data_IF_788966052855
#
_entry.id   IF_788966052855
#
_cell.length_a   1.000
_cell.length_b   1.000
_cell.length_c   1.000
_cell.angle_alpha   90.00
_cell.angle_beta   90.00
_cell.angle_gamma   90.00
#
_symmetry.space_group_name_H-M   'P 1'
#
loop_
_entity.id
_entity.type
_entity.pdbx_description
1 polymer ?
#
# COMPACT_ATOMS: atom_id res chain seq x y z
N UNK A 1 0.00 17.61 11.42
CA UNK A 1 0.93 16.50 10.86
C UNK A 1 0.08 15.78 10.09
N UNK A 2 -0.81 15.10 10.00
CA UNK A 2 -1.39 14.22 8.95
C UNK A 2 -1.61 14.77 7.71
N UNK A 3 -1.63 15.94 7.40
CA UNK A 3 -2.43 16.53 6.05
C UNK A 3 -1.20 16.69 4.94
N UNK A 4 -0.01 16.62 5.56
CA UNK A 4 0.86 17.02 4.10
C UNK A 4 1.52 15.70 3.71
N UNK A 5 0.93 14.47 3.91
CA UNK A 5 1.26 13.41 3.45
C UNK A 5 0.84 12.81 2.30
N UNK A 6 -0.64 13.42 2.14
CA UNK A 6 -1.75 13.26 1.47
C UNK A 6 -1.15 14.37 -0.22
N UNK A 7 -0.88 15.01 0.77
CA UNK A 7 -0.15 16.16 -0.86
C UNK A 7 0.56 15.76 -1.55
N UNK A 8 1.64 14.80 -0.98
CA UNK A 8 3.40 14.54 -2.19
C UNK A 8 2.79 13.32 -2.94
N UNK A 9 1.79 13.03 -2.60
CA UNK A 9 1.56 11.58 -3.28
C UNK A 9 0.51 11.57 -4.58
N UNK A 10 0.61 13.12 -5.60
CA UNK A 10 0.09 12.98 -6.38
C UNK A 10 0.78 12.67 -7.65
N UNK A 11 0.24 11.41 -8.80
CA UNK A 11 1.16 10.97 -9.77
C UNK A 11 0.89 12.63 -10.85
N UNK A 12 2.31 12.42 -11.90
CA UNK A 12 2.58 13.67 -12.67
C UNK A 12 1.46 13.26 -13.89
N UNK A 13 1.15 14.61 -14.54
CA UNK A 13 -0.03 14.82 -15.79
C UNK A 13 0.84 14.01 -16.65
N UNK A 14 0.28 12.84 -17.23
CA UNK A 14 0.88 12.12 -18.79
C UNK A 14 0.27 13.16 -19.69
N UNK A 15 0.89 13.53 -20.81
CA UNK A 15 0.60 13.97 -22.05
C UNK A 15 0.70 13.16 -23.27
N UNK A 16 0.58 13.21 -23.94
CA UNK A 16 -0.50 12.22 -25.18
C UNK A 16 -0.16 11.68 -26.04
N UNK A 17 -0.15 10.31 -26.10
CA UNK A 17 0.19 9.82 -27.92
C UNK A 17 -0.69 9.25 -28.61
N UNK A 18 -0.81 9.09 -29.86
CA UNK A 18 -1.66 9.69 -30.87
C UNK A 18 -2.45 8.11 -31.11
N UNK A 19 -3.66 7.68 -31.41
CA UNK A 19 -3.98 7.55 -32.83
C UNK A 19 -3.93 6.14 -33.36
N UNK A 20 -4.92 5.31 -33.24
CA UNK A 20 -5.13 3.79 -34.72
C UNK A 20 -6.78 3.06 -33.94
N UNK A 21 -7.32 3.26 -35.12
CA UNK A 21 -8.72 2.40 -35.05
C UNK A 21 -8.39 1.10 -35.48
N UNK A 22 -10.26 0.91 -35.10
CA UNK A 22 -10.93 -0.60 -35.83
C UNK A 22 -10.16 -2.09 -34.35
N UNK A 23 -11.90 -2.86 -34.44
CA UNK A 23 -13.00 -2.66 -34.35
C UNK A 23 -13.75 -3.88 -33.78
N UNK A 24 -14.79 -3.55 -32.68
CA UNK A 24 -15.90 -5.33 -32.56
C UNK A 24 -16.39 -5.43 -33.89
N UNK A 25 -16.95 -7.02 -33.37
CA UNK A 25 -18.24 -6.95 -33.08
C UNK A 25 -19.02 -8.27 -32.04
N UNK A 26 -19.62 -8.12 -31.19
CA UNK A 26 -20.99 -8.27 -30.50
C UNK A 26 -21.10 -9.67 -30.67
N UNK A 27 -21.55 -9.97 -29.35
CA UNK A 27 -22.36 -11.09 -28.69
C UNK A 27 -23.02 -12.68 -29.19
N UNK A 28 -22.63 -13.23 -27.98
CA UNK A 28 -23.87 -14.15 -27.64
C UNK A 28 -24.15 -14.76 -26.30
N UNK A 29 -24.50 -15.20 -25.51
CA UNK A 29 -24.77 -15.92 -24.29
C UNK A 29 -25.21 -17.24 -24.44
N UNK A 30 -24.97 -18.98 -24.01
CA UNK A 30 -25.60 -20.12 -24.07
C UNK A 30 -26.44 -20.40 -22.69
N UNK A 31 -27.58 -21.25 -23.13
CA UNK A 31 -28.91 -20.55 -22.41
C UNK A 31 -29.14 -22.23 -20.94
N UNK A 32 -30.01 -21.80 -20.30
CA UNK A 32 -30.40 -22.33 -19.20
C UNK A 32 -31.70 -23.56 -19.52
N UNK A 33 -31.05 -24.62 -18.86
CA UNK A 33 -32.41 -25.79 -18.53
C UNK A 33 -33.42 -26.10 -19.24
N UNK A 34 -33.51 -27.87 -19.41
CA UNK A 34 -34.56 -28.66 -19.79
C UNK A 34 -34.18 -29.89 -18.62
N UNK A 35 -35.09 -30.47 -17.95
CA UNK A 35 -34.12 -31.85 -16.92
C UNK A 35 -35.11 -33.07 -17.56
N UNK A 36 -34.93 -33.85 -16.54
CA UNK A 36 -35.39 -35.46 -16.16
C UNK A 36 -35.14 -36.53 -17.64
N UNK A 37 -34.17 -37.74 -16.93
CA UNK A 37 -35.36 -38.94 -17.04
C UNK A 37 -34.52 -39.75 -16.21
N UNK A 38 -34.78 -40.41 -15.41
CA UNK A 38 -34.58 -42.08 -14.49
C UNK A 38 -34.83 -42.74 -15.54
N UNK A 39 -33.98 -43.99 -14.90
CA UNK A 39 -34.06 -45.06 -15.23
C UNK A 39 -32.94 -45.97 -14.74
N UNK A 40 -33.05 -47.09 -13.79
CA UNK A 40 -32.18 -48.20 -13.58
C UNK A 40 -32.11 -49.40 -14.15
N UNK A 41 -30.77 -49.68 -14.23
CA UNK A 41 -30.57 -51.30 -14.63
C UNK A 41 -29.42 -51.48 -14.08
N UNK A 42 -29.67 -52.33 -13.03
CA UNK A 42 -28.82 -53.43 -12.47
C UNK A 42 -28.37 -54.76 -13.41
N UNK A 43 -26.98 -55.30 -13.27
CA UNK A 43 -26.73 -56.71 -13.56
C UNK A 43 -24.96 -57.12 -13.85
N UNK A 44 -25.04 -58.22 -12.73
CA UNK A 44 -23.47 -58.76 -12.69
C UNK A 44 -22.96 -59.06 -13.91
N UNK A 45 -21.56 -59.22 -13.31
CA UNK A 45 -21.19 -60.74 -13.62
C UNK A 45 -19.52 -60.61 -14.17
N UNK A 46 -18.47 -61.43 -13.58
CA UNK A 46 -17.22 -61.91 -13.36
C UNK A 46 -16.75 -61.25 -14.52
N UNK A 47 -14.73 -61.72 -13.63
CA UNK A 47 -13.73 -61.82 -14.16
C UNK A 47 -12.39 -61.18 -14.10
N UNK A 48 -11.49 -61.22 -13.75
CA UNK A 48 -10.10 -60.68 -13.34
C UNK A 48 -9.21 -60.44 -14.52
N UNK A 49 -8.58 -59.58 -15.10
CA UNK A 49 -7.11 -59.69 -15.64
C UNK A 49 -6.83 -58.50 -15.11
N UNK A 50 -5.18 -58.91 -14.91
CA UNK A 50 -4.28 -58.07 -14.11
C UNK A 50 -3.72 -57.00 -16.03
N UNK A 51 -4.08 -55.88 -15.44
CA UNK A 51 -3.72 -54.07 -16.23
C UNK A 51 -2.74 -54.00 -14.86
N UNK A 52 -1.59 -53.19 -15.36
CA UNK A 52 -0.82 -52.67 -15.12
C UNK A 52 -1.06 -51.27 -14.67
N UNK A 53 -1.94 -50.66 -13.76
CA UNK A 53 -2.04 -49.24 -13.88
C UNK A 53 -1.65 -48.99 -12.71
N UNK A 54 -0.56 -48.16 -13.58
CA UNK A 54 -0.23 -46.55 -13.16
C UNK A 54 -0.77 -46.07 -12.09
N UNK A 55 -0.15 -45.49 -11.03
CA UNK A 55 -1.29 -44.30 -10.46
C UNK A 55 -1.50 -43.45 -11.28
N UNK A 56 -2.77 -43.16 -11.61
CA UNK A 56 -3.19 -41.56 -12.20
C UNK A 56 -2.35 -40.58 -11.66
N UNK A 57 -1.90 -39.75 -13.12
CA UNK A 57 -1.29 -38.34 -11.94
C UNK A 57 -1.91 -37.92 -11.08
N UNK A 58 -1.49 -37.71 -9.42
CA UNK A 58 -2.41 -36.74 -8.53
C UNK A 58 -3.26 -35.81 -8.82
N UNK A 59 -4.43 -35.59 -9.54
CA UNK A 59 -5.16 -34.46 -9.78
C UNK A 59 -5.11 -33.64 -8.59
N UNK A 60 -4.24 -32.54 -9.19
CA UNK A 60 -3.93 -31.74 -8.15
C UNK A 60 -4.83 -31.15 -7.60
N UNK A 61 -5.60 -31.50 -6.30
CA UNK A 61 -6.54 -30.24 -5.64
C UNK A 61 -6.34 -28.65 -6.16
N UNK A 62 -7.01 -28.03 -7.21
CA UNK A 62 -7.24 -26.75 -7.37
C UNK A 62 -6.97 -25.95 -6.34
N UNK A 63 -6.93 -25.93 -4.82
CA UNK A 63 -6.92 -25.29 -3.95
C UNK A 63 -5.31 -25.31 -3.28
N UNK A 64 -4.61 -26.62 -3.44
CA UNK A 64 -3.43 -26.34 -3.22
C UNK A 64 -2.48 -26.33 -4.41
N UNK A 65 -2.95 -25.75 -5.69
CA UNK A 65 -2.60 -25.04 -6.70
C UNK A 65 -2.39 -23.43 -6.76
N UNK A 66 -3.35 -22.97 -6.50
CA UNK A 66 -3.91 -21.61 -5.61
C UNK A 66 -2.82 -21.32 -4.45
N UNK A 67 -2.83 -22.36 -3.59
CA UNK A 67 -1.71 -21.99 -2.61
C UNK A 67 -0.55 -22.18 -2.66
N UNK A 68 0.18 -22.70 -3.69
CA UNK A 68 1.41 -22.75 -4.14
C UNK A 68 1.60 -21.80 -5.31
N UNK A 69 0.50 -20.89 -5.66
CA UNK A 69 0.78 -19.67 -6.33
C UNK A 69 0.96 -18.45 -5.81
N UNK A 70 0.21 -18.07 -4.36
CA UNK A 70 0.29 -17.02 -3.78
C UNK A 70 1.70 -17.65 -2.42
N UNK A 71 2.37 -18.63 -2.10
CA UNK A 71 3.53 -19.13 -1.59
C UNK A 71 4.36 -18.14 -2.62
N UNK A 72 4.82 -18.87 -3.99
CA UNK A 72 5.58 -17.92 -4.99
C UNK A 72 5.36 -16.44 -5.12
N UNK A 73 4.18 -16.11 -5.03
CA UNK A 73 4.21 -14.74 -5.06
C UNK A 73 4.78 -14.15 -3.79
N UNK A 74 4.12 -14.41 -2.70
CA UNK A 74 4.77 -14.08 -1.40
C UNK A 74 6.52 -14.15 -1.12
N UNK A 75 6.73 -15.39 -1.95
CA UNK A 75 8.24 -15.26 -1.88
C UNK A 75 8.95 -14.39 -2.76
N UNK A 76 8.64 -13.70 -4.12
CA UNK A 76 8.52 -12.84 -4.96
C UNK A 76 8.76 -11.92 -4.60
N UNK A 77 7.71 -10.81 -4.01
CA UNK A 77 7.57 -9.74 -2.53
C UNK A 77 8.87 -9.81 -2.10
N UNK A 78 8.71 -10.71 -0.92
CA UNK A 78 9.47 -10.82 0.05
C UNK A 78 10.98 -10.86 -0.54
N UNK A 79 11.33 -11.51 -1.64
CA UNK A 79 12.78 -11.43 -2.17
C UNK A 79 13.46 -10.19 -2.89
N UNK A 80 11.48 -9.23 -3.71
CA UNK A 80 12.15 -8.17 -3.64
C UNK A 80 12.47 -7.01 -2.97
N UNK A 81 11.42 -7.19 -1.64
CA UNK A 81 11.73 -6.12 -0.68
C UNK A 81 12.95 -5.96 -0.10
N UNK A 82 13.91 -7.44 -0.19
CA UNK A 82 14.76 -7.55 0.64
C UNK A 82 15.91 -6.95 0.02
N UNK A 83 15.95 -7.21 -1.47
CA UNK A 83 16.62 -6.74 -2.44
C UNK A 83 16.68 -5.66 -2.95
N UNK A 84 15.72 -4.84 -2.90
CA UNK A 84 15.63 -3.40 -2.83
C UNK A 84 15.90 -2.93 -1.97
N UNK A 85 15.32 -3.42 -0.29
CA UNK A 85 16.04 -2.82 0.54
C UNK A 85 17.46 -2.36 0.62
N UNK A 86 18.61 -3.93 0.56
CA UNK A 86 19.91 -3.73 -0.01
C UNK A 86 20.03 -2.19 -0.42
N UNK A 87 19.89 -2.46 -1.90
CA UNK A 87 20.30 -1.43 -2.40
C UNK A 87 19.89 -0.46 -1.97
N UNK A 88 18.77 -0.06 -1.75
CA UNK A 88 18.15 0.89 -0.55
C UNK A 88 19.60 1.64 0.34
N UNK A 89 19.76 0.80 1.21
CA UNK A 89 20.59 0.92 2.12
C UNK A 89 22.18 1.32 1.50
N UNK A 90 22.91 0.74 0.66
CA UNK A 90 23.74 1.02 -0.01
C UNK A 90 23.98 2.45 -0.38
N UNK A 91 22.75 3.15 -1.35
CA UNK A 91 22.45 4.18 -1.88
C UNK A 91 22.61 4.99 -0.51
N UNK A 92 22.17 4.99 0.36
CA UNK A 92 22.36 5.68 1.72
C UNK A 92 23.44 5.55 2.27
N UNK A 93 24.08 4.72 2.45
CA UNK A 93 25.24 4.61 2.77
C UNK A 93 26.56 5.33 2.05
N UNK A 94 26.40 5.39 0.77
CA UNK A 94 26.99 6.26 0.16
C UNK A 94 26.93 7.44 0.11
N UNK A 95 25.51 8.36 0.09
CA UNK A 95 25.28 9.60 0.33
C UNK A 95 26.20 10.19 1.84
N UNK A 96 25.61 9.26 3.10
CA UNK A 96 26.39 8.82 4.49
C UNK A 96 27.68 9.66 4.65
N UNK A 97 28.12 8.53 3.86
CA UNK A 97 29.78 8.30 3.96
C UNK A 97 30.51 9.91 3.08
N UNK A 98 30.39 9.14 1.52
CA UNK A 98 31.14 10.46 0.80
C UNK A 98 30.38 11.70 0.28
N UNK A 99 29.17 12.08 0.77
CA UNK A 99 28.69 13.37 0.85
C UNK A 99 29.00 13.85 1.89
N UNK A 100 27.86 13.21 2.93
CA UNK A 100 27.56 13.81 4.73
C UNK A 100 29.10 14.24 5.28
N UNK A 101 29.81 12.24 5.37
CA UNK A 101 31.11 12.63 5.92
C UNK A 101 32.04 13.12 5.45
N UNK A 102 32.41 12.97 4.28
CA UNK A 102 33.27 14.43 3.27
C UNK A 102 33.44 15.57 3.66
N UNK A 103 32.22 16.08 3.54
CA UNK A 103 31.53 17.60 3.39
C UNK A 103 32.03 17.96 5.18
N UNK A 104 31.34 17.39 5.50
CA UNK A 104 32.03 17.92 7.12
C UNK A 104 33.42 18.03 7.62
N UNK A 105 33.64 16.89 6.87
CA UNK A 105 35.46 16.64 7.12
C UNK A 105 36.22 17.67 6.66
N UNK A 106 35.75 18.20 5.43
CA UNK A 106 36.80 19.16 4.17
C UNK A 106 36.09 20.40 5.17
N UNK A 107 35.49 20.49 5.79
CA UNK A 107 34.58 22.21 6.56
C UNK A 107 34.58 22.73 5.31
N UNK A 108 33.65 21.97 3.90
CA UNK A 108 33.08 22.75 3.04
C UNK A 108 31.85 23.53 3.09
N UNK A 109 31.02 23.29 3.91
CA UNK A 109 30.23 23.47 4.42
C UNK A 109 29.49 23.92 5.95
N UNK A 110 29.25 24.60 6.30
CA UNK A 110 28.80 24.98 7.76
C UNK A 110 27.61 23.93 8.12
N UNK A 111 27.61 23.17 9.63
CA UNK A 111 27.11 21.94 10.09
C UNK A 111 25.59 22.50 9.63
N UNK A 112 25.00 23.82 9.51
CA UNK A 112 23.72 24.38 9.06
C UNK A 112 23.45 23.69 8.25
N UNK A 113 23.97 24.12 7.40
CA UNK A 113 23.76 24.11 5.48
C UNK A 113 24.19 22.41 5.41
N UNK A 114 24.91 21.49 5.98
CA UNK A 114 24.90 20.46 5.94
C UNK A 114 23.35 19.79 6.13
N UNK A 115 22.91 20.00 8.33
CA UNK A 115 21.82 20.04 8.09
C UNK A 115 20.51 20.44 7.34
N UNK A 116 20.41 21.40 6.41
CA UNK A 116 19.70 21.72 5.86
C UNK A 116 19.75 21.01 4.65
N UNK A 117 20.40 20.77 3.96
CA UNK A 117 20.74 19.78 2.49
C UNK A 117 20.33 18.53 2.72
N UNK A 118 20.81 17.57 4.09
CA UNK A 118 20.63 16.57 4.01
C UNK A 118 19.28 16.49 5.39
N UNK A 119 18.87 17.09 6.48
CA UNK A 119 17.71 16.59 7.31
C UNK A 119 18.25 15.41 8.02
N UNK A 120 17.34 14.81 8.52
CA UNK A 120 17.63 13.66 9.38
C UNK A 120 18.47 11.96 8.28
N UNK A 121 18.98 12.43 7.17
CA UNK A 121 19.31 11.55 6.23
C UNK A 121 20.14 10.35 7.52
N UNK A 122 21.22 10.77 8.18
CA UNK A 122 22.11 9.34 8.67
C UNK A 122 21.00 8.77 9.90
N UNK A 123 20.40 9.17 10.52
CA UNK A 123 19.25 8.72 11.14
C UNK A 123 18.05 7.78 10.68
N UNK A 124 18.03 8.18 8.89
CA UNK A 124 17.07 7.50 8.07
C UNK A 124 18.18 5.89 7.52
N UNK A 125 19.30 6.27 7.61
CA UNK A 125 20.37 5.32 7.18
C UNK A 125 20.28 4.37 8.61
N UNK A 126 21.05 5.10 9.43
CA UNK A 126 20.42 3.72 10.77
C UNK A 126 19.26 2.87 10.69
N UNK A 127 18.06 3.57 11.06
CA UNK A 127 16.64 3.12 10.67
C UNK A 127 17.02 1.79 9.94
N UNK A 128 17.43 2.16 8.30
CA UNK A 128 17.38 1.26 7.46
C UNK A 128 18.37 -0.22 7.98
N UNK A 129 19.93 0.36 8.78
CA UNK A 129 20.67 -0.58 9.14
C UNK A 129 19.73 -1.37 9.82
N UNK A 130 18.81 -1.29 11.13
CA UNK A 130 18.51 -1.76 11.98
C UNK A 130 16.89 -2.91 11.89
N UNK A 131 16.67 -2.29 10.37
CA UNK A 131 15.50 -3.11 9.59
C UNK A 131 16.18 -4.67 8.55
N UNK A 132 16.92 -3.97 8.42
CA UNK A 132 17.94 -4.75 7.54
C UNK A 132 18.20 -6.58 7.86
N UNK A 133 18.96 -6.85 9.34
CA UNK A 133 19.27 -8.09 9.46
C UNK A 133 17.59 -8.86 9.68
N UNK A 134 16.44 -8.36 9.99
CA UNK A 134 15.34 -8.76 10.35
C UNK A 134 15.08 -9.47 8.95
N UNK A 135 14.75 -9.02 8.06
CA UNK A 135 14.21 -8.99 6.50
C UNK A 135 15.39 -9.85 6.04
N UNK A 136 16.82 -10.30 6.32
CA UNK A 136 17.39 -11.12 6.26
C UNK A 136 17.23 -12.95 6.71
N UNK A 137 16.79 -12.57 7.79
CA UNK A 137 16.33 -14.04 8.39
C UNK A 137 15.07 -13.94 8.23
N UNK A 138 14.09 -13.14 7.82
CA UNK A 138 13.00 -13.17 6.93
C UNK A 138 11.63 -13.25 8.12
N UNK A 139 12.28 -12.69 9.01
CA UNK A 139 11.60 -11.64 10.13
C UNK A 139 10.57 -10.80 10.15
N UNK A 140 9.82 -11.01 8.57
CA UNK A 140 8.99 -9.50 8.10
C UNK A 140 8.19 -8.79 8.99
N UNK A 141 7.45 -9.63 9.55
CA UNK A 141 6.36 -8.90 10.28
C UNK A 141 7.19 -7.90 11.79
N UNK A 142 7.94 -8.76 12.42
CA UNK A 142 8.86 -7.83 13.76
C UNK A 142 9.52 -6.96 13.37
N UNK A 143 10.30 -7.00 11.97
CA UNK A 143 11.38 -6.12 11.51
C UNK A 143 10.56 -5.11 11.39
N UNK A 144 9.33 -4.18 10.58
CA UNK A 144 8.76 -3.78 9.74
C UNK A 144 7.94 -3.33 10.76
N UNK A 145 7.63 -4.09 12.21
CA UNK A 145 6.95 -3.16 13.32
C UNK A 145 7.48 -2.52 14.19
N UNK A 146 9.22 -3.48 14.35
CA UNK A 146 10.53 -1.95 15.02
C UNK A 146 10.32 -1.37 13.85
N UNK A 147 10.43 -1.15 12.65
CA UNK A 147 11.00 0.06 12.13
C UNK A 147 9.40 0.96 12.04
N UNK A 148 8.36 0.40 12.15
CA UNK A 148 7.09 2.11 12.49
C UNK A 148 7.52 3.16 12.95
N UNK A 149 8.14 3.48 13.88
CA UNK A 149 8.49 4.53 14.79
C UNK A 149 9.48 5.25 14.16
N UNK A 150 10.59 4.53 13.61
CA UNK A 150 11.12 5.30 13.07
C UNK A 150 10.55 6.35 11.54
N UNK A 151 9.43 5.86 11.18
CA UNK A 151 8.80 6.64 10.09
C UNK A 151 8.24 7.74 10.35
N UNK A 152 8.38 8.60 11.23
CA UNK A 152 8.60 9.99 11.57
C UNK A 152 9.82 10.51 11.59
N UNK A 153 10.59 10.03 10.59
CA UNK A 153 12.12 10.55 10.65
C UNK A 153 11.82 11.31 9.14
N UNK A 154 10.93 10.24 8.32
CA UNK A 154 11.15 10.48 7.10
C UNK A 154 9.77 11.52 6.85
N UNK A 155 8.87 11.71 7.66
CA UNK A 155 8.16 13.08 8.34
C UNK A 155 8.71 13.89 8.12
N UNK A 156 9.97 13.94 9.35
CA UNK A 156 10.86 15.27 9.19
C UNK A 156 11.70 15.60 7.90
N UNK A 157 11.81 14.67 6.86
CA UNK A 157 12.69 14.46 5.58
C UNK A 157 12.19 15.29 5.28
N UNK A 158 10.60 14.71 4.68
CA UNK A 158 9.60 15.28 3.75
C UNK A 158 9.40 16.18 3.93
N UNK A 159 9.25 17.18 5.21
CA UNK A 159 9.36 18.75 5.78
C UNK A 159 10.73 19.61 5.22
N UNK A 160 11.53 18.84 5.34
CA UNK A 160 12.63 19.36 4.67
C UNK A 160 13.26 19.38 3.25
N UNK A 161 12.55 18.92 2.53
CA UNK A 161 12.44 18.28 0.98
C UNK A 161 12.60 19.25 0.35
N UNK A 162 12.06 20.29 0.14
CA UNK A 162 11.99 21.61 -0.55
C UNK A 162 12.97 22.52 -0.36
N UNK A 163 13.29 22.16 1.42
CA UNK A 163 14.35 23.40 1.48
C UNK A 163 16.08 22.73 1.08
N UNK A 164 15.94 21.66 1.30
CA UNK A 164 16.94 21.06 1.03
C UNK A 164 17.70 20.99 -0.60
N UNK A 165 16.41 20.99 -1.91
CA UNK A 165 16.37 21.03 -2.61
C UNK A 165 16.86 22.74 -3.26
N UNK A 166 16.29 23.42 -2.48
CA UNK A 166 16.96 24.89 -2.87
C UNK A 166 17.94 25.50 -2.89
N UNK A 167 18.26 24.86 -1.00
CA UNK A 167 19.96 24.60 -0.54
C UNK A 167 20.83 24.13 -1.47
N UNK A 168 20.74 23.00 -1.94
CA UNK A 168 21.66 22.32 -2.96
C UNK A 168 21.82 23.48 -4.18
N UNK A 169 20.70 23.58 -5.04
CA UNK A 169 20.50 24.69 -6.09
C UNK A 169 21.64 25.80 -5.66
N UNK A 170 20.97 26.65 -4.66
CA UNK A 170 22.01 27.83 -4.35
C UNK A 170 23.29 27.37 -4.20
N UNK A 171 23.87 26.39 -3.12
CA UNK A 171 25.23 25.90 -3.00
C UNK A 171 26.01 25.27 -4.32
N UNK A 172 25.48 25.05 -5.16
CA UNK A 172 25.52 24.77 -6.55
C UNK A 172 26.21 26.00 -7.48
N UNK A 173 25.20 27.31 -6.99
CA UNK A 173 25.68 28.25 -7.80
C UNK A 173 26.25 29.06 -7.28
N UNK A 174 26.53 29.59 -6.09
CA UNK A 174 27.72 30.54 -5.18
C UNK A 174 29.03 29.60 -4.97
N UNK A 175 29.01 28.27 -4.36
CA UNK A 175 30.19 28.01 -4.14
C UNK A 175 30.82 27.36 -5.31
N UNK A 176 32.48 27.71 -5.68
CA UNK A 176 32.61 26.54 -6.87
C UNK A 176 33.51 25.51 -5.95
N UNK A 177 33.62 25.53 -4.77
CA UNK A 177 34.55 24.57 -3.91
C UNK A 177 33.50 23.66 -3.53
N UNK A 178 32.37 23.34 -3.63
CA UNK A 178 31.22 22.87 -3.25
C UNK A 178 30.86 22.36 -4.41
N UNK A 179 30.82 22.85 -5.52
CA UNK A 179 30.62 22.16 -6.86
C UNK A 179 31.96 21.41 -7.52
N UNK A 180 33.16 22.05 -7.07
CA UNK A 180 34.13 20.85 -7.32
C UNK A 180 34.00 19.57 -6.69
N UNK A 181 33.84 19.73 -5.41
CA UNK A 181 33.71 18.65 -3.92
C UNK A 181 32.63 17.69 -4.87
N UNK A 182 31.38 17.79 -5.29
CA UNK A 182 30.24 17.26 -5.57
C UNK A 182 30.63 16.44 -6.91
N UNK A 183 30.94 17.27 -7.83
CA UNK A 183 32.12 16.70 -9.18
C UNK A 183 32.65 15.63 -8.65
N UNK A 184 33.44 15.87 -8.21
CA UNK A 184 34.33 14.83 -7.49
C UNK A 184 34.11 13.88 -6.85
N UNK A 185 32.89 13.80 -5.88
CA UNK A 185 32.69 12.52 -5.24
C UNK A 185 31.36 11.73 -6.55
N UNK A 186 30.25 12.34 -7.30
CA UNK A 186 29.68 12.03 -8.57
C UNK A 186 30.48 11.25 -9.47
N UNK A 187 31.45 11.21 -9.69
CA UNK A 187 32.37 10.74 -10.86
C UNK A 187 32.97 9.58 -10.03
N UNK A 188 32.70 8.75 -8.81
CA UNK A 188 33.50 8.01 -8.32
C UNK A 188 32.39 6.14 -8.96
N UNK A 189 33.03 5.35 -9.20
CA UNK A 189 32.58 4.62 -10.23
C UNK A 189 31.58 4.18 -8.73
N UNK A 190 31.37 3.58 -7.55
CA UNK A 190 30.39 3.69 -6.56
C UNK A 190 29.26 3.92 -7.04
N UNK A 191 29.37 5.59 -7.56
CA UNK A 191 28.00 6.18 -7.57
C UNK A 191 27.08 5.70 -9.74
N UNK A 192 27.92 4.72 -10.03
CA UNK A 192 27.14 4.39 -11.44
C UNK A 192 26.64 5.92 -12.24
N UNK A 193 27.37 6.80 -12.05
CA UNK A 193 26.81 8.27 -12.45
C UNK A 193 25.30 8.96 -12.18
N UNK A 194 24.71 8.30 -11.04
CA UNK A 194 24.04 9.11 -9.99
C UNK A 194 24.54 10.33 -9.35
N UNK A 195 23.93 11.18 -9.67
CA UNK A 195 24.14 12.67 -9.14
C UNK A 195 23.61 13.01 -7.75
N UNK A 196 24.00 13.48 -7.31
CA UNK A 196 23.47 13.85 -5.46
C UNK A 196 21.53 14.46 -5.93
N UNK A 197 21.73 15.23 -6.90
CA UNK A 197 20.26 15.63 -7.34
C UNK A 197 18.92 14.64 -7.12
N UNK A 198 20.19 13.33 -7.37
CA UNK A 198 18.88 12.04 -8.05
C UNK A 198 18.77 11.26 -6.76
N UNK A 199 19.60 11.31 -5.78
CA UNK A 199 19.52 10.61 -4.46
C UNK A 199 19.10 11.18 -3.10
N UNK A 200 19.03 12.51 -3.08
CA UNK A 200 18.15 12.95 -2.48
C UNK A 200 16.49 12.87 -1.93
N UNK A 201 16.19 12.37 -3.08
CA UNK A 201 14.35 12.11 -3.17
C UNK A 201 14.47 11.05 -2.89
N UNK A 202 15.41 9.57 -2.72
CA UNK A 202 15.45 8.35 -2.42
C UNK A 202 14.71 7.46 -1.11
N UNK A 203 14.70 8.70 -0.09
CA UNK A 203 13.98 8.37 1.18
C UNK A 203 12.67 8.53 1.09
N UNK A 204 11.89 9.54 0.23
CA UNK A 204 10.54 9.43 0.03
C UNK A 204 10.04 8.37 -1.01
N UNK A 205 10.87 8.66 -2.04
CA UNK A 205 10.57 7.00 -2.94
C UNK A 205 10.37 5.83 -2.20
N UNK A 206 11.34 5.49 -1.10
CA UNK A 206 11.59 4.24 -0.40
C UNK A 206 9.84 4.25 0.31
N UNK A 207 9.59 5.68 0.90
CA UNK A 207 8.45 5.47 1.84
C UNK A 207 6.97 4.86 1.04
N UNK A 208 7.17 4.95 -0.21
CA UNK A 208 5.93 4.60 -1.67
C UNK A 208 6.50 3.61 -1.62
N UNK A 209 7.06 2.63 -1.54
CA UNK A 209 7.20 1.59 -2.42
C UNK A 209 7.38 0.25 -0.96
N UNK A 210 7.25 1.01 0.31
CA UNK A 210 7.24 0.23 1.84
C UNK A 210 5.67 -0.07 1.71
N UNK A 211 5.05 0.67 1.05
CA UNK A 211 3.15 0.89 0.99
C UNK A 211 3.28 -0.30 0.31
N UNK A 212 3.61 -0.28 -1.29
CA UNK A 212 2.89 -1.68 -2.28
C UNK A 212 3.78 -2.69 -1.82
N UNK A 213 4.86 -3.22 -1.39
CA UNK A 213 5.47 -4.24 -1.13
C UNK A 213 5.21 -4.48 0.37
N UNK A 214 4.90 -3.51 1.37
CA UNK A 214 4.47 -4.65 2.72
C UNK A 214 2.81 -4.98 2.29
N UNK A 215 1.77 -4.22 1.07
CA UNK A 215 0.42 -4.61 1.32
C UNK A 215 0.67 -5.76 0.33
N UNK A 216 1.53 -5.86 -0.70
CA UNK A 216 1.26 -7.37 -1.25
C UNK A 216 2.17 -8.47 -0.84
N UNK A 217 3.00 -8.27 0.79
CA UNK A 217 3.67 -9.05 1.00
C UNK A 217 2.40 -9.73 2.32
N UNK A 218 1.74 -8.90 3.02
CA UNK A 218 0.67 -9.42 3.33
C UNK A 218 -0.53 -10.30 3.14
N UNK A 219 -0.71 -9.85 1.78
CA UNK A 219 -1.99 -10.48 0.65
C UNK A 219 -1.42 -11.67 0.61
N UNK A 220 -0.35 -12.41 0.81
CA UNK A 220 0.03 -13.24 -0.02
C UNK A 220 1.00 -14.11 1.52
N UNK A 221 0.54 -13.39 2.02
CA UNK A 221 1.07 -14.55 3.69
C UNK A 221 -0.08 -15.22 4.33
N UNK A 222 -0.74 -16.39 4.26
CA UNK A 222 -1.34 -17.33 5.20
C UNK A 222 -1.63 -16.71 6.78
N UNK A 223 -3.20 -16.66 6.67
CA UNK A 223 -3.73 -16.14 8.23
C UNK A 223 -2.92 -16.92 9.56
N UNK A 224 -2.26 -18.52 9.20
CA UNK A 224 -1.60 -19.50 10.34
C UNK A 224 0.01 -19.06 10.27
N UNK A 225 0.53 -18.20 9.76
CA UNK A 225 1.95 -17.85 9.68
C UNK A 225 1.67 -16.25 11.14
N UNK A 226 2.65 -16.44 11.82
CA UNK A 226 2.89 -15.71 13.21
C UNK A 226 3.27 -14.24 12.47
N UNK A 227 3.80 -13.75 10.69
CA UNK A 227 4.08 -13.08 10.36
C UNK A 227 2.78 -12.20 9.83
N UNK A 228 1.80 -13.25 9.82
CA UNK A 228 0.21 -12.67 9.21
C UNK A 228 -0.40 -11.49 10.37
N UNK A 229 -0.04 -11.94 11.63
CA UNK A 229 -1.00 -11.00 12.45
C UNK A 229 0.09 -9.43 12.46
N UNK A 230 1.33 -9.80 12.16
CA UNK A 230 2.42 -8.58 12.53
C UNK A 230 2.22 -7.51 11.18
N UNK A 231 2.27 -8.07 9.59
CA UNK A 231 1.80 -7.68 8.54
C UNK A 231 0.40 -7.13 8.73
N UNK A 232 -0.45 -8.01 9.05
CA UNK A 232 -2.09 -7.69 8.77
C UNK A 232 -2.07 -6.59 10.15
N UNK A 233 -1.53 -5.66 10.92
CA UNK A 233 -1.58 -4.95 11.46
C UNK A 233 -1.67 -3.42 10.84
N UNK A 234 -3.08 -2.87 11.78
CA UNK A 234 -3.72 -1.36 11.11
C UNK A 234 -2.92 -0.84 9.92
N UNK A 235 -3.35 -0.76 8.90
CA UNK A 235 -2.99 0.20 7.62
C UNK A 235 -4.06 1.09 7.37
N UNK A 236 -4.11 2.21 6.95
CA UNK A 236 -5.01 2.75 6.38
C UNK A 236 -5.72 2.55 5.48
N UNK A 237 -6.24 2.69 4.43
CA UNK A 237 -7.21 2.07 3.39
C UNK A 237 -7.81 3.23 2.79
N UNK A 238 -8.93 3.92 3.21
CA UNK A 238 -8.91 5.52 3.11
C UNK A 238 -9.79 5.79 4.13
N UNK A 239 -10.16 7.13 3.85
CA UNK A 239 -10.81 8.21 4.08
C UNK A 239 -12.23 8.74 3.27
N UNK A 240 -12.94 9.04 3.82
CA UNK A 240 -14.05 10.05 3.19
C UNK A 240 -15.03 10.32 3.62
N UNK A 241 -16.11 10.94 2.84
CA UNK A 241 -17.73 11.68 3.65
C UNK A 241 -18.49 10.48 3.00
N UNK A 242 -19.39 9.41 3.92
CA UNK A 242 -20.46 8.70 3.49
C UNK A 242 -21.66 8.95 4.68
N UNK A 243 -22.64 8.98 3.80
CA UNK A 243 -24.29 9.14 4.39
C UNK A 243 -24.61 7.73 5.19
N UNK A 244 -24.94 7.84 6.39
CA UNK A 244 -25.31 6.73 7.19
C UNK A 244 -26.74 7.08 6.93
N UNK A 245 -27.43 6.02 6.60
CA UNK A 245 -28.97 6.03 6.38
C UNK A 245 -29.43 5.19 8.11
N UNK A 246 -30.37 5.89 8.45
CA UNK A 246 -30.64 5.37 9.58
C UNK A 246 -31.80 4.75 9.22
N UNK A 247 -32.31 3.84 10.14
CA UNK A 247 -34.07 3.03 10.10
C UNK A 247 -35.11 3.71 10.17
N UNK A 248 -34.88 5.08 10.63
CA UNK A 248 -35.81 5.89 10.36
C UNK A 248 -35.06 7.64 10.20
N UNK A 249 -35.65 8.25 9.70
CA UNK A 249 -35.14 9.99 9.64
C UNK A 249 -34.50 9.79 8.25
N UNK A 250 -33.50 10.93 7.98
CA UNK A 250 -32.81 11.54 6.82
C UNK A 250 -31.46 10.74 7.11
N UNK A 251 -30.63 10.72 5.83
CA UNK A 251 -29.52 10.33 5.92
C UNK A 251 -28.45 11.19 6.40
N UNK A 252 -27.13 10.84 7.20
CA UNK A 252 -26.81 11.79 7.80
C UNK A 252 -24.98 11.76 7.48
N UNK A 253 -24.30 12.85 7.20
CA UNK A 253 -22.87 12.63 6.63
C UNK A 253 -22.21 12.28 7.95
N UNK A 254 -21.12 11.34 7.77
CA UNK A 254 -20.43 10.83 8.79
C UNK A 254 -18.99 10.73 7.72
N UNK A 255 -17.87 11.06 8.48
CA UNK A 255 -16.29 10.66 8.14
C UNK A 255 -15.90 9.25 8.69
N UNK A 256 -15.54 8.60 7.74
CA UNK A 256 -14.91 7.36 7.90
C UNK A 256 -13.63 7.29 7.40
N UNK A 257 -12.75 6.35 8.11
CA UNK A 257 -11.56 6.05 8.29
C UNK A 257 -11.25 4.34 8.51
N UNK A 258 -10.72 3.40 6.82
CA UNK A 258 -11.14 2.42 7.17
C UNK A 258 -9.59 1.89 7.15
N UNK A 259 -9.50 1.17 8.30
CA UNK A 259 -8.07 0.12 8.53
C UNK A 259 -8.02 -0.99 7.79
N UNK A 260 -6.67 -1.80 7.58
CA UNK A 260 -7.14 -3.33 7.25
C UNK A 260 -7.90 -4.46 7.95
N UNK A 261 -8.17 -3.79 9.34
CA UNK A 261 -8.94 -4.51 10.46
C UNK A 261 -10.10 -3.84 11.21
N UNK A 262 -10.34 -2.47 10.77
CA UNK A 262 -11.53 -1.68 11.61
C UNK A 262 -11.65 -0.34 10.78
N UNK A 263 -13.02 -0.38 10.80
CA UNK A 263 -13.74 0.93 10.57
C UNK A 263 -14.69 1.72 11.33
N UNK A 264 -13.76 3.71 11.36
CA UNK A 264 -14.02 4.11 12.32
C UNK A 264 -14.51 5.02 11.64
N UNK A 265 -15.95 5.36 12.46
CA UNK A 265 -17.06 6.61 11.98
C UNK A 265 -16.60 7.38 12.81
N UNK A 266 -16.23 8.74 12.43
CA UNK A 266 -16.61 9.85 13.46
C UNK A 266 -17.31 11.20 12.79
N UNK A 267 -17.65 11.95 13.66
CA UNK A 267 -18.47 13.06 13.59
C UNK A 267 -17.81 14.28 13.94
N UNK A 268 -17.03 15.59 12.94
CA UNK A 268 -16.49 16.68 12.83
C UNK A 268 -16.98 17.19 14.49
N UNK A 269 -16.21 17.69 15.46
CA UNK A 269 -16.37 18.68 16.37
C UNK A 269 -17.12 19.98 16.20
N UNK A 270 -18.24 20.22 16.70
CA UNK A 270 -18.99 21.99 16.44
C UNK A 270 -16.91 22.67 17.35
N UNK A 271 -17.19 23.79 16.18
CA UNK A 271 -16.43 24.87 16.81
C UNK A 271 -16.22 25.74 17.52
N UNK A 272 -16.00 25.07 19.11
CA UNK A 272 -16.02 25.47 20.12
C UNK A 272 -14.48 25.96 20.85
N UNK A 273 -14.70 27.25 19.77
CA UNK A 273 -13.10 28.09 20.51
C UNK A 273 -12.57 27.57 18.68
N UNK A 274 -11.64 29.39 18.26
CA UNK A 274 -11.25 29.69 16.89
C UNK A 274 -9.85 28.72 17.26
N UNK A 275 -9.34 27.88 17.76
CA UNK A 275 -8.07 27.48 17.79
C UNK A 275 -8.41 25.43 17.36
N UNK A 276 -9.48 25.20 16.81
CA UNK A 276 -9.59 23.60 16.91
C UNK A 276 -10.48 23.52 15.78
N UNK A 277 -10.17 24.29 14.75
CA UNK A 277 -10.87 23.77 13.19
C UNK A 277 -10.31 22.28 12.60
N UNK A 278 -11.12 21.77 12.19
CA UNK A 278 -11.10 20.35 11.19
C UNK A 278 -10.86 19.03 12.77
N UNK A 279 -10.77 19.35 14.25
CA UNK A 279 -11.04 17.85 14.91
C UNK A 279 -12.15 17.01 15.09
N UNK A 280 -12.14 15.75 14.49
CA UNK A 280 -13.33 14.95 14.79
C UNK A 280 -13.23 13.87 16.25
N UNK A 281 -14.25 13.80 16.64
CA UNK A 281 -15.00 13.09 17.81
C UNK A 281 -15.07 11.84 16.85
N UNK A 282 -14.43 10.29 17.55
CA UNK A 282 -14.56 8.99 17.35
C UNK A 282 -16.13 9.01 17.54
N UNK A 283 -17.03 7.88 17.04
CA UNK A 283 -18.15 7.98 17.45
C UNK A 283 -18.27 6.28 17.49
N UNK A 284 -17.80 5.49 16.28
CA UNK A 284 -17.74 4.28 17.09
C UNK A 284 -16.84 3.36 16.00
N UNK A 285 -16.20 2.62 16.52
CA UNK A 285 -15.28 1.16 15.84
C UNK A 285 -15.82 0.34 15.79
N UNK A 286 -15.78 -0.63 14.10
CA UNK A 286 -16.35 -1.55 14.05
C UNK A 286 -15.31 -2.58 13.23
N UNK A 287 -15.19 -3.71 13.57
CA UNK A 287 -13.72 -4.68 13.58
C UNK A 287 -14.40 -5.35 12.08
N UNK A 288 -13.60 -5.18 10.71
CA UNK A 288 -14.04 -5.90 10.13
C UNK A 288 -13.71 -7.12 9.66
N UNK A 289 -13.17 -7.81 10.76
CA UNK A 289 -12.92 -9.31 10.27
C UNK A 289 -14.30 -10.05 10.98
N UNK A 290 -15.24 -8.99 11.41
CA UNK A 290 -16.88 -9.57 11.93
C UNK A 290 -17.51 -8.93 10.83
N UNK A 291 -17.29 -8.67 9.73
CA UNK A 291 -17.97 -7.58 8.99
C UNK A 291 -18.86 -8.35 8.04
N UNK A 292 -20.03 -8.51 7.43
CA UNK A 292 -20.43 -8.75 6.00
C UNK A 292 -21.33 -7.72 5.01
N UNK A 293 -20.13 -7.81 4.38
CA UNK A 293 -20.58 -6.30 3.37
C UNK A 293 -21.26 -6.99 1.88
N UNK A 294 -22.96 -6.05 2.07
CA UNK A 294 -23.66 -6.07 0.66
C UNK A 294 -23.79 -5.58 0.00
N UNK A 295 -23.42 -5.28 -1.03
CA UNK A 295 -24.07 -3.87 -2.26
C UNK A 295 -25.51 -4.37 -2.24
N UNK A 296 -26.23 -3.04 -1.83
CA UNK A 296 -27.78 -3.13 -1.92
C UNK A 296 -28.15 -2.45 -2.95
N UNK A 297 -28.41 -3.52 -3.99
CA UNK A 297 -29.17 -2.44 -5.39
C UNK A 297 -30.38 -1.45 -5.24
N UNK A 298 -30.38 -0.20 -5.11
CA UNK A 298 -31.76 0.40 -5.51
C UNK A 298 -32.04 0.66 -6.85
N UNK A 299 -32.79 -0.18 -6.73
CA UNK A 299 -33.99 -0.45 -8.29
C UNK A 299 -33.46 1.14 -9.46
N UNK A 300 -33.44 0.77 -10.34
CA UNK A 300 -33.83 1.17 -11.14
C UNK A 300 -32.34 2.91 -11.65
N UNK A 301 -31.76 2.08 -12.31
CA UNK A 301 -31.52 3.05 -13.90
C UNK A 301 -31.14 4.28 -13.81
N UNK A 302 -30.72 5.04 -12.80
CA UNK A 302 -30.71 6.78 -13.03
C UNK A 302 -29.35 6.90 -12.78
N UNK A 303 -28.26 7.88 -12.73
CA UNK A 303 -27.02 8.76 -12.70
C UNK A 303 -26.80 9.09 -10.92
N UNK A 304 -27.57 8.26 -10.25
CA UNK A 304 -27.89 8.55 -9.03
C UNK A 304 -27.38 7.69 -7.53
N UNK A 305 -25.90 7.49 -7.54
CA UNK A 305 -25.32 6.82 -6.33
C UNK A 305 -25.74 5.50 -5.99
N UNK A 306 -25.74 4.76 -5.17
CA UNK A 306 -25.94 3.57 -4.49
C UNK A 306 -25.71 3.55 -2.92
N UNK A 307 -25.86 2.13 -2.51
CA UNK A 307 -25.64 1.69 -1.58
C UNK A 307 -25.07 0.47 -0.79
N UNK A 308 -24.29 0.64 0.47
CA UNK A 308 -23.42 -0.59 0.67
C UNK A 308 -23.96 -1.09 2.35
N UNK A 309 -24.23 -2.19 2.21
CA UNK A 309 -25.02 -2.64 3.82
C UNK A 309 -23.40 -3.47 4.68
N UNK A 310 -22.94 -3.11 5.66
CA UNK A 310 -22.30 -3.52 6.52
C UNK A 310 -23.05 -4.28 7.81
N UNK A 311 -22.93 -5.51 7.88
CA UNK A 311 -23.51 -6.12 8.78
C UNK A 311 -22.36 -6.95 10.01
N UNK A 312 -22.21 -6.17 11.40
CA UNK A 312 -21.82 -7.21 12.06
C UNK A 312 -22.69 -7.11 13.59
N UNK A 313 -21.73 -8.48 14.24
CA UNK A 313 -22.85 -9.13 15.34
C UNK A 313 -23.96 -8.58 15.85
N UNK A 314 -23.68 -7.25 16.27
CA UNK A 314 -24.63 -6.32 16.80
C UNK A 314 -24.73 -4.97 16.37
N UNK A 315 -24.86 -4.78 15.18
CA UNK A 315 -25.61 -3.76 14.45
C UNK A 315 -25.13 -3.47 12.98
N UNK A 316 -25.94 -3.33 12.73
CA UNK A 316 -25.75 -3.09 10.91
C UNK A 316 -26.15 -1.69 10.83
N UNK A 317 -24.69 -1.18 9.43
CA UNK A 317 -25.02 -0.30 8.98
C UNK A 317 -25.48 0.03 7.37
N UNK A 318 -25.87 1.06 6.77
CA UNK A 318 -26.00 1.40 5.56
C UNK A 318 -25.77 2.42 5.41
N UNK A 319 -24.47 2.57 4.18
CA UNK A 319 -23.78 3.56 3.73
C UNK A 319 -24.34 3.78 2.49
N UNK A 320 -24.37 5.21 1.97
CA UNK A 320 -24.81 5.27 0.88
C UNK A 320 -23.78 6.65 0.42
N UNK A 321 -23.35 6.55 -0.99
CA UNK A 321 -23.01 8.05 -1.48
C UNK A 321 -23.86 7.83 -2.66
N UNK A 322 -23.66 9.47 -3.34
CA UNK A 322 -24.36 9.97 -4.40
C UNK A 322 -23.79 9.47 -5.83
N UNK A 323 -22.24 9.20 -5.63
CA UNK A 323 -21.55 9.05 -6.73
C UNK A 323 -20.90 7.70 -6.55
N UNK A 324 -21.18 6.91 -8.33
CA UNK A 324 -21.33 5.98 -8.33
C UNK A 324 -19.48 5.36 -8.29
N UNK A 325 -18.62 6.15 -8.90
CA UNK A 325 -17.47 5.85 -9.04
C UNK A 325 -16.93 5.58 -7.04
N UNK A 326 -17.29 6.62 -6.41
CA UNK A 326 -16.93 6.44 -5.22
C UNK A 326 -17.68 5.51 -4.42
N UNK A 327 -18.50 4.93 -4.53
CA UNK A 327 -19.06 3.90 -3.77
C UNK A 327 -18.54 2.82 -4.14
N UNK A 328 -18.06 2.47 -5.73
CA UNK A 328 -17.50 1.75 -6.22
C UNK A 328 -16.01 1.51 -5.66
N UNK A 329 -15.10 2.31 -5.36
CA UNK A 329 -14.29 2.49 -4.71
C UNK A 329 -14.31 2.25 -2.99
N UNK A 330 -15.36 2.32 -2.77
CA UNK A 330 -15.33 2.00 -0.95
C UNK A 330 -15.82 0.87 -0.99
N UNK A 331 -16.90 0.10 -1.69
CA UNK A 331 -16.65 -1.22 -2.21
C UNK A 331 -15.61 -2.06 -1.91
N UNK A 332 -14.88 -1.67 -3.39
CA UNK A 332 -13.50 -2.05 -3.47
C UNK A 332 -12.21 -1.90 -2.41
N UNK A 333 -12.55 -1.07 -1.60
CA UNK A 333 -11.66 -0.73 -0.11
C UNK A 333 -12.16 -1.30 1.12
N UNK A 334 -13.24 -1.42 1.58
CA UNK A 334 -14.42 -2.27 2.73
C UNK A 334 -13.65 -4.20 1.81
N UNK A 335 -13.90 -4.42 0.45
CA UNK A 335 -13.59 -6.19 0.57
C UNK A 335 -12.00 -6.04 0.93
N UNK A 336 -11.07 -5.18 0.73
CA UNK A 336 -9.92 -5.76 0.59
C UNK A 336 -9.85 -5.66 2.25
N UNK A 337 -10.58 -5.17 3.46
CA UNK A 337 -10.56 -5.10 4.63
C UNK A 337 -11.54 -6.22 5.23
N UNK A 338 -11.61 -7.18 4.52
CA UNK A 338 -12.92 -8.15 5.13
C UNK A 338 -11.97 -9.70 5.01
#
# INVERSE_FOLDING_TARGET
>A
PAGELSRMLRPARSLPAPGGVLASPTAAPPPSGWGLNLRRAEAEGAGPQSGMESPAPSARCPLQEQRARWERKRACTARELLETERRYQEQLGLVATYFVGILRAKGTLAPAEIQALFGPWELIYGASQELLPYLEEGHWGRGLEGFCPHLELYVKFAANSERSRTTLQELLKKSKRFRRCVRLQEGRPEFGGLQLQDLLPLPLERLQQYENLVIALAENTGPNSPDHQQLARRWFLRQGWLLVVPPRGEPRPRMFFLFSDVLLMAKPRPPLHLLQSGTFACRALYPMSQCQLRRVFGHSGGPCGGLLSLSFPHEKLLLMSTDQDELLQWYHSLTLAI
#
